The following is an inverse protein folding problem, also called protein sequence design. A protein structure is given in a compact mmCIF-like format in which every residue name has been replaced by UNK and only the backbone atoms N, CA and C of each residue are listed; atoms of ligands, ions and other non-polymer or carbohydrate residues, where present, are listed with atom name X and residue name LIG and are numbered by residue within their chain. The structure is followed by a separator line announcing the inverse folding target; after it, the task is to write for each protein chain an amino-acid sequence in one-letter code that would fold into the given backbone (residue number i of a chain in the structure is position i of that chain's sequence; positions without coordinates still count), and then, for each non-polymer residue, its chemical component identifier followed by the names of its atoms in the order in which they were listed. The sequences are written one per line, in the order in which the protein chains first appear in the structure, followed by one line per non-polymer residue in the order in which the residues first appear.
data_IF_295424639000
#
_entry.id   IF_295424639000
#
_cell.length_a   1.000
_cell.length_b   1.000
_cell.length_c   1.000
_cell.angle_alpha   90.00
_cell.angle_beta   90.00
_cell.angle_gamma   90.00
#
_symmetry.space_group_name_H-M   'P 1'
#
loop_
_entity.id
_entity.type
_entity.pdbx_description
1 polymer ?
#
# COMPACT_ATOMS: atom_id res chain seq x y z
N UNK A 1 -17.73 -33.78 -10.57
CA UNK A 1 -16.77 -32.82 -10.24
C UNK A 1 -15.31 -32.10 -10.29
N UNK A 2 -14.92 -32.79 -10.87
CA UNK A 2 -13.42 -32.61 -11.82
C UNK A 2 -13.65 -31.78 -12.74
N UNK A 3 -14.65 -31.66 -13.61
CA UNK A 3 -15.37 -30.78 -14.40
C UNK A 3 -15.66 -29.71 -14.47
N UNK A 4 -16.08 -29.08 -13.15
CA UNK A 4 -16.71 -28.18 -12.75
C UNK A 4 -15.54 -27.05 -12.54
N UNK A 5 -14.46 -27.00 -12.08
CA UNK A 5 -12.94 -27.17 -11.55
C UNK A 5 -12.28 -26.56 -12.98
N UNK A 6 -11.94 -27.31 -13.86
CA UNK A 6 -11.48 -27.52 -15.19
C UNK A 6 -12.14 -26.39 -15.74
N UNK A 7 -13.61 -26.10 -15.88
CA UNK A 7 -14.19 -25.03 -16.15
C UNK A 7 -13.83 -23.48 -16.19
N UNK A 8 -13.66 -23.52 -14.45
CA UNK A 8 -14.13 -22.02 -13.69
C UNK A 8 -12.52 -21.78 -13.69
N UNK A 9 -11.36 -22.64 -13.77
CA UNK A 9 -10.15 -22.25 -14.56
C UNK A 9 -9.82 -21.82 -16.27
N UNK A 10 -10.66 -22.58 -16.82
CA UNK A 10 -10.61 -21.85 -18.24
C UNK A 10 -11.19 -20.79 -18.19
N UNK A 11 -12.55 -20.42 -17.77
CA UNK A 11 -13.22 -18.86 -17.67
C UNK A 11 -12.16 -17.55 -16.95
N UNK A 12 -11.53 -17.90 -16.09
CA UNK A 12 -10.64 -17.20 -15.39
C UNK A 12 -9.27 -17.06 -16.62
N UNK A 13 -8.85 -17.88 -16.98
CA UNK A 13 -7.66 -17.52 -18.03
C UNK A 13 -8.28 -17.00 -19.13
N UNK A 14 -9.78 -17.22 -19.84
CA UNK A 14 -10.24 -16.36 -20.75
C UNK A 14 -10.36 -14.82 -20.41
N UNK A 15 -10.66 -14.44 -19.12
CA UNK A 15 -10.96 -13.17 -18.36
C UNK A 15 -9.65 -12.70 -18.94
N UNK A 16 -8.58 -13.35 -18.37
CA UNK A 16 -7.12 -12.83 -17.72
C UNK A 16 -6.22 -13.07 -19.10
N UNK A 17 -6.52 -12.96 -20.42
CA UNK A 17 -5.33 -13.45 -21.62
C UNK A 17 -4.47 -12.79 -21.11
N UNK A 18 -4.31 -11.78 -20.82
CA UNK A 18 -2.46 -11.05 -20.49
C UNK A 18 -1.92 -11.50 -19.44
N UNK A 19 -2.45 -12.06 -18.82
CA UNK A 19 -1.77 -13.29 -17.41
C UNK A 19 -1.30 -14.50 -17.88
N UNK A 20 -0.12 -15.07 -17.33
CA UNK A 20 0.76 -16.31 -17.51
C UNK A 20 0.06 -17.15 -16.28
N UNK A 21 -0.75 -18.22 -16.75
CA UNK A 21 -0.74 -19.64 -15.72
C UNK A 21 0.01 -20.17 -14.98
N UNK A 22 0.62 -19.94 -14.07
CA UNK A 22 1.36 -19.88 -13.88
C UNK A 22 2.07 -19.67 -12.55
N UNK A 23 2.09 -20.78 -10.89
CA UNK A 23 1.80 -20.17 -9.71
C UNK A 23 3.00 -19.45 -9.30
N UNK A 24 4.13 -19.69 -10.18
CA UNK A 24 5.66 -19.00 -9.68
C UNK A 24 6.03 -17.54 -10.34
N UNK A 25 4.87 -16.91 -11.40
CA UNK A 25 5.03 -16.15 -12.17
C UNK A 25 3.63 -14.92 -11.38
N UNK A 26 3.49 -14.90 -10.26
CA UNK A 26 2.79 -13.75 -9.21
C UNK A 26 3.21 -12.66 -9.77
N UNK A 27 4.64 -12.30 -9.29
CA UNK A 27 4.95 -11.24 -9.33
C UNK A 27 5.50 -10.54 -10.90
N UNK A 28 6.10 -11.80 -11.69
CA UNK A 28 5.78 -11.14 -13.22
C UNK A 28 3.99 -10.37 -13.85
N UNK A 29 3.26 -11.36 -13.25
CA UNK A 29 1.63 -10.99 -13.70
C UNK A 29 1.18 -9.48 -13.07
N UNK A 30 1.25 -9.61 -11.73
CA UNK A 30 1.32 -8.42 -10.75
C UNK A 30 2.13 -6.87 -11.53
N UNK A 31 3.69 -7.25 -11.86
CA UNK A 31 4.24 -6.02 -12.76
C UNK A 31 3.71 -5.97 -13.84
N UNK A 32 3.42 -6.68 -14.73
CA UNK A 32 2.52 -6.34 -16.13
C UNK A 32 1.39 -5.48 -15.77
N UNK A 33 0.73 -6.00 -14.81
CA UNK A 33 -0.67 -5.74 -14.68
C UNK A 33 -0.36 -3.80 -14.01
N UNK A 34 0.61 -3.73 -13.31
CA UNK A 34 1.03 -2.54 -12.63
C UNK A 34 1.35 -1.29 -13.83
N UNK A 35 2.12 -1.76 -14.77
CA UNK A 35 2.36 -1.22 -15.82
C UNK A 35 1.97 -0.98 -17.07
N UNK A 36 0.62 -1.57 -17.24
CA UNK A 36 -0.39 -1.33 -18.01
C UNK A 36 -1.02 -0.10 -17.47
N UNK A 37 -1.57 -0.70 -16.06
CA UNK A 37 -2.46 1.00 -15.46
C UNK A 37 -1.47 1.91 -15.37
N UNK A 38 -0.34 2.11 -14.67
CA UNK A 38 0.83 2.51 -14.59
C UNK A 38 2.05 3.16 -15.14
N UNK A 39 1.90 2.98 -16.52
CA UNK A 39 2.89 3.28 -17.54
C UNK A 39 4.08 4.09 -17.25
N UNK A 40 3.65 5.16 -16.65
CA UNK A 40 5.09 6.49 -16.37
C UNK A 40 5.86 5.93 -14.99
N UNK A 41 5.24 5.31 -13.91
CA UNK A 41 5.77 5.10 -13.11
C UNK A 41 6.44 3.20 -13.30
N UNK A 42 7.77 3.53 -12.35
CA UNK A 42 8.61 2.07 -12.28
C UNK A 42 8.36 1.58 -11.15
N UNK A 43 7.68 0.04 -11.01
CA UNK A 43 7.25 -0.40 -9.95
C UNK A 43 8.70 -1.69 -10.19
N UNK A 44 8.95 -1.62 -9.04
CA UNK A 44 9.88 -2.65 -8.66
C UNK A 44 9.38 -4.18 -7.77
N UNK A 45 8.93 -5.05 -8.34
CA UNK A 45 8.11 -5.98 -8.17
C UNK A 45 8.94 -7.16 -7.31
N UNK A 46 9.23 -7.76 -6.18
CA UNK A 46 9.98 -8.84 -5.81
C UNK A 46 9.44 -9.66 -5.19
N UNK A 47 9.23 -10.99 -5.22
CA UNK A 47 8.90 -12.31 -4.67
C UNK A 47 10.30 -12.84 -4.22
N UNK A 48 9.71 -13.22 -2.60
CA UNK A 48 10.66 -14.11 -1.83
C UNK A 48 9.56 -14.87 -0.76
N UNK A 49 10.27 -16.38 -0.90
CA UNK A 49 9.48 -17.43 0.03
C UNK A 49 10.36 -18.02 0.82
N UNK A 50 9.84 -18.08 2.48
CA UNK A 50 10.74 -18.41 3.76
C UNK A 50 10.25 -19.45 4.16
N UNK A 51 10.36 -19.71 5.61
CA UNK A 51 10.01 -21.30 5.70
C UNK A 51 8.45 -21.03 6.29
N UNK A 52 7.79 -19.60 6.53
CA UNK A 52 6.92 -18.95 7.41
C UNK A 52 5.56 -18.83 6.31
N UNK A 53 5.90 -18.99 5.23
CA UNK A 53 5.26 -18.72 3.96
C UNK A 53 6.19 -18.12 2.89
N UNK A 54 5.06 -17.33 2.06
CA UNK A 54 5.66 -16.58 0.96
C UNK A 54 5.09 -14.92 0.59
N UNK A 55 5.86 -13.90 0.32
CA UNK A 55 6.21 -12.57 0.44
C UNK A 55 5.80 -12.27 -1.40
N UNK A 56 5.29 -10.69 -1.60
CA UNK A 56 5.64 -10.66 -2.90
C UNK A 56 5.49 -8.93 -2.04
N UNK A 57 6.64 -8.07 -2.56
CA UNK A 57 7.04 -6.89 -1.69
C UNK A 57 6.86 -5.90 -3.47
N UNK A 58 6.23 -4.77 -3.46
CA UNK A 58 5.81 -3.39 -4.72
C UNK A 58 6.65 -2.28 -3.71
N UNK A 59 7.60 -1.97 -4.56
CA UNK A 59 8.28 -1.11 -4.15
C UNK A 59 8.06 0.07 -5.36
N UNK A 60 7.74 1.72 -5.17
CA UNK A 60 7.70 2.24 -5.88
C UNK A 60 8.00 4.02 -5.65
N UNK A 61 8.89 4.31 -6.27
CA UNK A 61 9.23 6.02 -6.10
C UNK A 61 8.22 7.04 -6.47
N UNK A 62 7.43 7.83 -5.84
CA UNK A 62 6.69 9.01 -6.46
C UNK A 62 5.53 8.55 -7.04
N UNK A 63 4.60 8.19 -6.73
CA UNK A 63 3.69 7.94 -8.24
C UNK A 63 2.33 7.62 -6.96
N UNK A 64 1.19 6.49 -7.74
CA UNK A 64 -0.13 6.39 -7.27
C UNK A 64 -0.30 6.69 -5.61
N UNK A 65 -1.46 6.00 -5.23
CA UNK A 65 -1.44 6.08 -3.67
C UNK A 65 -1.13 4.97 -3.38
N UNK A 66 -1.30 4.48 -2.34
CA UNK A 66 -0.99 3.18 -2.11
C UNK A 66 -2.54 2.13 -2.47
N UNK A 67 -3.47 2.91 -1.70
CA UNK A 67 -4.85 2.34 -1.88
C UNK A 67 -4.93 2.28 -2.97
N UNK A 68 -4.34 2.57 -4.21
CA UNK A 68 -5.04 2.59 -5.84
C UNK A 68 -3.78 1.15 -6.06
N UNK A 69 -2.68 0.84 -5.47
CA UNK A 69 -1.63 0.02 -5.93
C UNK A 69 -2.00 -1.40 -5.15
N UNK A 70 -2.78 -1.43 -3.99
CA UNK A 70 -3.37 -2.14 -3.16
C UNK A 70 -4.50 -2.77 -3.89
N UNK A 71 -5.82 -2.37 -4.40
CA UNK A 71 -6.64 -2.55 -5.08
C UNK A 71 -6.44 -3.82 -6.36
N UNK A 72 -5.13 -3.56 -7.25
CA UNK A 72 -4.75 -4.47 -8.27
C UNK A 72 -3.86 -5.71 -7.12
N UNK A 73 -2.85 -5.15 -6.34
CA UNK A 73 -2.01 -6.27 -5.67
C UNK A 73 -2.74 -7.12 -4.71
N UNK A 74 -4.06 -6.95 -4.05
CA UNK A 74 -4.64 -7.56 -3.06
C UNK A 74 -5.10 -8.87 -3.93
N UNK A 75 -5.22 -8.82 -5.72
CA UNK A 75 -5.72 -10.47 -6.07
C UNK A 75 -5.00 -11.35 -6.16
N UNK A 76 -3.48 -11.36 -5.64
CA UNK A 76 -2.12 -11.81 -5.54
C UNK A 76 -2.25 -12.28 -3.75
N UNK A 77 -3.10 -11.74 -3.33
CA UNK A 77 -2.81 -12.29 -1.88
C UNK A 77 -4.09 -13.54 -1.72
N UNK A 78 -3.17 -14.21 -0.45
CA UNK A 78 -4.17 -15.22 0.18
C UNK A 78 -5.32 -14.73 0.52
N UNK A 79 -6.21 -15.53 0.59
CA UNK A 79 -7.46 -15.36 1.57
C UNK A 79 -7.36 -15.66 3.11
N UNK A 80 -7.36 -14.12 3.83
CA UNK A 80 -6.97 -14.63 5.22
C UNK A 80 -8.41 -14.11 5.96
N UNK A 81 -9.59 -14.42 5.32
CA UNK A 81 -10.50 -13.19 5.86
C UNK A 81 -11.06 -14.33 7.20
N UNK A 82 -11.16 -16.14 7.69
CA UNK A 82 -10.58 -16.73 8.41
C UNK A 82 -9.96 -16.93 9.46
N UNK A 83 -10.37 -16.12 11.01
CA UNK A 83 -9.29 -15.91 11.92
C UNK A 83 -9.78 -16.87 13.00
N UNK A 84 -9.16 -17.96 13.52
CA UNK A 84 -9.89 -18.58 14.67
C UNK A 84 -9.49 -18.30 15.82
N UNK A 85 -10.79 -17.33 16.71
CA UNK A 85 -10.23 -17.23 17.68
C UNK A 85 -9.86 -17.36 18.94
N UNK A 86 -10.19 -18.53 18.94
CA UNK A 86 -9.50 -19.68 19.84
C UNK A 86 -8.34 -20.05 20.03
N UNK A 87 -7.92 -19.93 18.58
CA UNK A 87 -6.32 -19.97 18.46
C UNK A 87 -5.19 -18.75 18.22
N UNK A 88 -6.09 -17.29 17.90
CA UNK A 88 -5.60 -16.68 17.57
C UNK A 88 -4.86 -16.55 16.65
N UNK A 89 -5.33 -17.54 15.51
CA UNK A 89 -4.85 -18.14 14.28
C UNK A 89 -5.49 -17.88 12.99
N UNK A 90 -4.56 -17.14 12.08
CA UNK A 90 -5.23 -16.81 10.67
C UNK A 90 -5.27 -17.94 9.69
N UNK A 91 -5.88 -18.76 8.98
CA UNK A 91 -5.76 -19.89 7.99
C UNK A 91 -5.80 -19.08 6.29
N UNK A 92 -4.51 -18.89 5.78
CA UNK A 92 -3.92 -18.35 4.71
C UNK A 92 -4.04 -19.40 3.64
N UNK A 93 -5.51 -19.48 3.08
CA UNK A 93 -5.71 -20.16 1.86
C UNK A 93 -5.78 -19.65 0.61
N UNK A 94 -5.12 -20.28 -0.26
CA UNK A 94 -4.98 -19.85 -2.13
C UNK A 94 -6.66 -19.39 -2.51
N UNK A 95 -6.52 -18.61 -2.82
CA UNK A 95 -7.87 -18.33 -3.85
C UNK A 95 -7.47 -18.90 -4.95
N UNK A 96 -8.73 -18.92 -5.96
CA UNK A 96 -8.99 -19.40 -7.44
C UNK A 96 -8.22 -18.81 -7.96
N UNK A 97 -8.07 -17.66 -7.93
CA UNK A 97 -7.81 -16.75 -9.08
C UNK A 97 -5.70 -16.76 -8.78
N UNK A 98 -5.50 -17.28 -7.34
CA UNK A 98 -3.62 -17.39 -6.76
C UNK A 98 -3.55 -18.45 -7.03
N UNK A 99 -4.28 -19.91 -7.23
CA UNK A 99 -3.87 -21.22 -7.95
C UNK A 99 -3.47 -21.24 -9.76
N UNK A 100 -4.23 -19.98 -9.91
CA UNK A 100 -4.29 -20.43 -11.67
C UNK A 100 -2.40 -19.45 -11.80
N UNK A 101 -2.66 -17.89 -11.35
CA UNK A 101 -1.71 -17.09 -11.63
C UNK A 101 -0.38 -17.05 -10.60
N UNK A 102 -0.61 -17.58 -10.02
CA UNK A 102 0.07 -17.36 -8.27
C UNK A 102 -0.20 -16.68 -7.32
N UNK A 103 0.21 -16.84 -6.17
CA UNK A 103 0.15 -15.75 -5.30
C UNK A 103 1.12 -15.32 -4.43
N UNK A 104 0.74 -15.25 -2.85
CA UNK A 104 1.36 -14.86 -1.85
C UNK A 104 1.29 -14.64 -0.84
N UNK A 105 1.20 -15.40 0.38
CA UNK A 105 0.65 -15.17 1.76
C UNK A 105 0.59 -13.71 2.00
N UNK A 106 1.70 -12.87 1.49
CA UNK A 106 2.01 -11.48 2.56
C UNK A 106 1.66 -10.65 0.89
N UNK A 107 0.97 -9.74 0.92
CA UNK A 107 1.36 -8.32 -0.37
C UNK A 107 1.58 -7.20 0.55
N UNK A 108 3.49 -7.24 0.48
CA UNK A 108 3.72 -5.59 1.00
C UNK A 108 3.94 -4.39 -0.17
N UNK A 109 3.46 -3.47 0.17
CA UNK A 109 3.31 -2.21 -0.70
C UNK A 109 4.09 -0.83 0.19
N UNK A 110 5.61 -0.86 -0.48
CA UNK A 110 6.24 -0.02 0.04
C UNK A 110 6.25 1.45 -1.23
N UNK A 111 5.50 2.66 -1.06
CA UNK A 111 5.80 4.07 -1.02
C UNK A 111 6.54 4.97 -0.90
N UNK A 112 8.22 5.13 -1.78
CA UNK A 112 8.83 6.20 -1.09
C UNK A 112 8.71 6.66 -1.61
N UNK A 113 8.84 8.16 -1.00
CA UNK A 113 9.17 9.79 -1.12
C UNK A 113 10.23 10.38 -1.62
N UNK A 114 10.55 10.51 -2.87
CA UNK A 114 11.97 11.53 -3.38
C UNK A 114 12.64 12.43 -2.31
N UNK A 115 13.35 12.98 -2.92
CA UNK A 115 14.25 13.85 -2.06
C UNK A 115 13.71 15.21 -2.31
N UNK A 116 13.18 15.36 -3.33
CA UNK A 116 13.02 16.81 -4.01
C UNK A 116 11.27 16.93 -3.57
N UNK A 117 10.34 15.84 -3.35
CA UNK A 117 9.26 15.62 -2.89
C UNK A 117 9.04 15.93 -1.34
N UNK A 118 9.98 15.41 -0.83
CA UNK A 118 10.75 15.26 0.51
C UNK A 118 10.21 16.68 0.93
N UNK A 119 11.38 17.18 0.13
CA UNK A 119 11.89 18.94 0.47
C UNK A 119 11.00 20.05 0.46
N UNK A 120 9.90 19.63 -0.63
CA UNK A 120 8.96 20.74 -1.35
C UNK A 120 7.77 20.53 -0.16
N UNK A 121 7.27 19.47 0.72
CA UNK A 121 6.51 18.53 1.44
C UNK A 121 6.73 18.96 2.78
N UNK A 122 8.29 19.44 3.24
CA UNK A 122 8.87 19.47 4.51
C UNK A 122 8.19 21.37 4.53
N UNK A 123 8.85 21.67 3.92
CA UNK A 123 8.03 23.06 3.53
C UNK A 123 7.20 23.67 3.65
N UNK A 124 6.09 23.06 2.95
CA UNK A 124 5.08 22.96 3.31
C UNK A 124 4.48 22.47 4.95
N UNK A 125 4.92 21.49 5.42
CA UNK A 125 5.09 21.18 6.84
C UNK A 125 5.12 21.89 7.52
N UNK A 126 6.03 22.96 7.59
CA UNK A 126 6.77 23.96 8.30
C UNK A 126 5.85 25.00 8.17
N UNK A 127 5.10 25.65 7.09
CA UNK A 127 4.56 26.70 6.75
C UNK A 127 3.23 26.45 7.91
N UNK A 128 2.37 24.91 7.57
CA UNK A 128 1.26 24.80 8.39
C UNK A 128 1.54 24.66 9.93
N UNK A 129 2.27 24.91 10.18
CA UNK A 129 3.03 24.46 11.57
C UNK A 129 4.16 25.11 11.71
N UNK A 130 4.50 26.23 12.31
CA UNK A 130 5.67 26.71 12.31
C UNK A 130 6.83 26.82 14.02
N UNK A 131 5.81 25.96 14.54
CA UNK A 131 6.52 25.67 15.89
C UNK A 131 6.81 24.28 16.08
N UNK A 132 6.74 23.70 14.80
CA UNK A 132 7.87 22.22 14.41
C UNK A 132 8.91 22.56 13.49
N UNK A 133 9.58 24.02 13.17
CA UNK A 133 10.18 23.85 12.63
C UNK A 133 11.73 23.51 13.03
N UNK A 134 12.03 23.41 14.31
CA UNK A 134 13.43 23.41 15.10
C UNK A 134 13.17 21.79 15.11
N UNK A 135 12.27 20.66 14.52
CA UNK A 135 12.63 19.40 14.37
C UNK A 135 12.23 18.72 15.44
N UNK A 136 11.84 19.66 16.57
CA UNK A 136 11.14 19.18 17.58
C UNK A 136 10.00 17.36 17.14
N UNK A 137 9.99 16.96 17.86
CA UNK A 137 8.16 15.95 18.40
C UNK A 137 7.53 16.54 19.28
N UNK A 138 6.55 16.80 18.89
CA UNK A 138 5.59 17.20 20.39
C UNK A 138 4.53 16.47 20.15
N UNK A 139 3.35 16.54 21.03
CA UNK A 139 2.09 15.64 21.35
C UNK A 139 1.11 16.79 20.17
N UNK A 140 0.37 16.31 19.53
CA UNK A 140 -0.59 16.52 18.84
C UNK A 140 -1.34 17.60 19.25
N UNK A 141 -1.99 17.18 20.57
CA UNK A 141 -2.48 17.94 21.44
C UNK A 141 -2.18 19.24 21.99
N UNK A 142 -0.90 19.58 22.32
CA UNK A 142 -0.15 20.63 22.41
C UNK A 142 0.17 21.28 21.29
N UNK A 143 -0.21 21.49 20.00
CA UNK A 143 -0.38 22.42 19.11
C UNK A 143 -1.53 22.35 18.77
N UNK A 144 -2.35 22.28 19.30
CA UNK A 144 -4.04 23.00 19.85
C UNK A 144 -4.42 23.55 20.79
N UNK A 145 -3.96 25.03 21.11
CA UNK A 145 -4.49 25.39 22.62
C UNK A 145 -5.54 25.47 22.67
N UNK A 146 -6.38 25.35 24.09
CA UNK A 146 -7.68 25.08 24.70
C UNK A 146 -7.73 26.48 24.30
N UNK A 147 -9.00 26.72 23.10
CA UNK A 147 -9.46 28.13 23.16
C UNK A 147 -9.26 28.88 21.84
N UNK A 148 -8.10 28.84 21.40
CA UNK A 148 -7.85 28.78 19.91
C UNK A 148 -8.32 28.06 19.18
N UNK A 149 -10.01 28.52 18.49
CA UNK A 149 -10.33 28.26 17.34
C UNK A 149 -9.81 27.78 16.39
N UNK A 150 -8.37 29.00 16.26
CA UNK A 150 -7.83 29.41 15.05
C UNK A 150 -6.79 28.42 14.19
N UNK A 151 -6.38 27.12 15.13
CA UNK A 151 -5.68 26.13 14.72
C UNK A 151 -6.73 25.84 13.07
N UNK A 152 -5.55 26.23 12.00
CA UNK A 152 -6.34 26.21 10.25
C UNK A 152 -6.79 24.76 10.05
N UNK A 153 -7.76 24.60 9.59
CA UNK A 153 -8.33 23.64 8.99
C UNK A 153 -7.21 22.66 8.42
N UNK A 154 -6.20 23.18 7.96
CA UNK A 154 -5.21 22.51 6.95
C UNK A 154 -4.31 21.93 8.35
N UNK A 155 -4.12 22.53 9.44
CA UNK A 155 -3.00 21.72 10.37
C UNK A 155 -3.68 20.73 11.37
N UNK A 156 -4.97 20.63 11.61
CA UNK A 156 -6.14 19.08 11.79
C UNK A 156 -5.96 18.34 10.98
N UNK A 157 -6.05 18.46 9.84
CA UNK A 157 -6.21 17.66 8.39
C UNK A 157 -4.98 17.12 7.99
N UNK A 158 -3.75 17.86 8.29
CA UNK A 158 -2.31 17.34 8.13
C UNK A 158 -1.71 16.24 9.00
N UNK A 159 -2.54 16.71 10.62
CA UNK A 159 -2.15 16.04 12.05
C UNK A 159 -3.15 15.15 12.08
N UNK A 160 -4.08 14.25 11.71
CA UNK A 160 -5.01 13.80 11.80
C UNK A 160 -4.52 12.48 11.87
N UNK A 161 -4.47 11.44 12.75
CA UNK A 161 -4.51 9.91 12.72
C UNK A 161 -3.06 10.33 13.55
N UNK A 162 -2.30 11.13 13.82
CA UNK A 162 -1.07 11.65 14.53
C UNK A 162 -1.12 11.26 16.11
N UNK A 163 0.11 10.58 16.89
CA UNK A 163 -0.25 10.78 18.31
C UNK A 163 0.78 12.01 18.92
N UNK A 164 2.29 11.61 17.83
CA UNK A 164 3.24 12.76 17.76
C UNK A 164 3.91 13.19 16.82
N UNK A 165 4.07 14.56 16.47
CA UNK A 165 3.66 15.17 15.34
C UNK A 165 5.31 15.54 15.31
N UNK A 166 5.82 15.94 14.28
CA UNK A 166 7.12 16.22 14.00
C UNK A 166 6.91 17.03 12.41
N UNK A 167 7.28 18.14 11.68
CA UNK A 167 7.28 18.48 10.18
C UNK A 167 7.46 17.51 9.32
N UNK A 168 8.11 16.25 9.60
CA UNK A 168 8.35 15.20 8.46
C UNK A 168 7.16 14.01 8.72
N UNK A 169 6.48 14.08 9.86
CA UNK A 169 4.95 13.25 10.15
C UNK A 169 4.08 14.11 9.17
N UNK A 170 4.25 14.86 9.23
CA UNK A 170 3.12 16.05 8.54
C UNK A 170 3.34 15.93 7.30
N UNK A 171 4.47 15.82 6.92
CA UNK A 171 4.95 16.13 5.46
C UNK A 171 4.67 14.53 4.84
N UNK A 172 5.14 13.42 5.37
CA UNK A 172 4.09 11.95 5.07
C UNK A 172 3.24 11.94 5.06
N UNK A 173 2.31 12.50 6.02
CA UNK A 173 0.81 12.41 5.89
C UNK A 173 0.05 13.28 4.79
N UNK A 174 0.96 13.94 4.18
CA UNK A 174 0.30 15.05 3.28
C UNK A 174 0.55 14.23 2.11
N UNK A 175 1.89 13.60 2.04
CA UNK A 175 2.04 12.55 0.42
C UNK A 175 1.12 11.57 0.71
N UNK A 176 0.73 10.93 1.55
CA UNK A 176 -0.06 10.08 1.47
C UNK A 176 -1.61 10.16 1.04
N UNK A 177 -1.72 11.52 0.96
CA UNK A 177 -3.17 11.79 0.48
C UNK A 177 -3.01 12.88 -1.11
N UNK A 178 -1.80 12.90 -1.29
CA UNK A 178 -1.56 12.81 -2.75
C UNK A 178 -1.24 11.93 -3.73
N UNK A 179 -2.04 11.91 -4.59
CA UNK A 179 -1.21 11.16 -6.25
C UNK A 179 -1.25 11.95 -6.55
N UNK A 180 0.44 11.55 -7.55
CA UNK A 180 0.86 11.93 -8.62
C UNK A 180 0.67 11.32 -9.81
N UNK A 181 -0.73 11.27 -10.55
CA UNK A 181 -0.66 10.33 -11.52
C UNK A 181 -0.50 11.20 -13.02
#
# INVERSE_FOLDING_TARGET
MKNDSNNAAKQMIARYPDLKPYPKSAAENLRRELRAVFPQITFSVRYKSFSGGDEITVSYEDGPKVEEVEAIANKYAYDSSQCDAMTDYYDYRPTEFTRIFGGAKFVLIRRDMSDRVRADLYCKAVEIAPDLADGRNVRREELFSPGEMCASVELFEATRGLCWVSADSIARNLFNKMSFA
#
